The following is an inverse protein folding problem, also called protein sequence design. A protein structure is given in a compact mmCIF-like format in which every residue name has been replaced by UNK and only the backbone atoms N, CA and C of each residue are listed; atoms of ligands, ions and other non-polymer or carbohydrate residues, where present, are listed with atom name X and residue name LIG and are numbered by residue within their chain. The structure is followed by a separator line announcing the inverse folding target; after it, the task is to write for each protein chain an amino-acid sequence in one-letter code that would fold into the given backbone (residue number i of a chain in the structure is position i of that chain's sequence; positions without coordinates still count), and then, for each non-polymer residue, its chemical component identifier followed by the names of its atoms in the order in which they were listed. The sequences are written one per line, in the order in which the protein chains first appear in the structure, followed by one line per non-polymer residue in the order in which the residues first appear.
data_IF_966445049965
#
_entry.id   IF_966445049965
#
_cell.length_a   1.000
_cell.length_b   1.000
_cell.length_c   1.000
_cell.angle_alpha   90.00
_cell.angle_beta   90.00
_cell.angle_gamma   90.00
#
_symmetry.space_group_name_H-M   'P 1'
#
loop_
_entity.id
_entity.type
_entity.pdbx_description
1 polymer ?
#
# COMPACT_ATOMS: atom_id res chain seq x y z
N UNK A 1 38.71 -22.44 12.21
CA UNK A 1 38.60 -22.24 13.38
C UNK A 1 38.56 -21.18 14.32
N UNK A 2 37.70 -21.01 14.94
CA UNK A 2 37.35 -19.97 16.14
C UNK A 2 37.90 -20.21 17.53
N UNK A 3 38.74 -19.54 17.68
CA UNK A 3 38.99 -19.71 19.01
C UNK A 3 38.96 -18.86 19.72
N UNK A 4 37.72 -19.94 20.86
CA UNK A 4 37.48 -19.23 21.91
C UNK A 4 38.06 -18.60 22.71
N UNK A 5 38.27 -17.73 22.94
CA UNK A 5 39.02 -16.47 24.58
C UNK A 5 38.22 -17.07 25.64
N UNK A 6 38.89 -17.69 26.83
CA UNK A 6 38.37 -18.51 27.83
C UNK A 6 38.17 -17.20 29.23
N UNK A 7 39.21 -16.40 29.15
CA UNK A 7 39.61 -15.21 29.98
C UNK A 7 39.69 -14.63 29.76
N UNK A 8 38.59 -13.49 30.33
CA UNK A 8 38.90 -11.81 29.86
C UNK A 8 39.63 -11.37 31.48
N UNK A 9 40.56 -10.31 31.23
CA UNK A 9 41.05 -9.14 31.60
C UNK A 9 39.84 -8.08 32.12
N UNK A 10 40.43 -7.23 33.22
CA UNK A 10 39.40 -6.00 33.76
C UNK A 10 39.78 -5.05 32.59
N UNK A 11 38.41 -4.64 31.95
CA UNK A 11 38.14 -3.67 30.96
C UNK A 11 38.62 -4.59 29.62
N UNK A 12 38.76 -5.77 29.32
CA UNK A 12 38.27 -6.20 28.19
C UNK A 12 36.99 -7.18 27.88
N UNK A 13 36.51 -6.82 26.73
CA UNK A 13 34.93 -7.16 26.24
C UNK A 13 34.88 -8.44 25.42
N UNK A 14 33.48 -8.68 25.70
CA UNK A 14 33.32 -9.86 24.51
C UNK A 14 32.05 -9.43 24.22
N UNK A 15 31.96 -9.63 22.71
CA UNK A 15 30.51 -9.48 21.61
C UNK A 15 29.63 -11.13 21.68
N UNK A 16 28.04 -10.81 21.86
CA UNK A 16 27.29 -11.96 21.98
C UNK A 16 26.87 -11.99 20.77
N UNK A 17 26.36 -13.08 20.25
CA UNK A 17 25.69 -13.23 18.72
C UNK A 17 25.01 -14.09 19.01
N UNK A 18 23.79 -14.22 18.68
CA UNK A 18 22.47 -15.12 18.58
C UNK A 18 22.33 -15.97 17.27
N UNK A 19 22.41 -16.78 17.52
CA UNK A 19 21.73 -18.26 16.65
C UNK A 19 20.86 -17.74 15.24
N UNK A 20 21.09 -18.40 14.03
CA UNK A 20 20.42 -17.99 12.91
C UNK A 20 18.75 -18.06 13.66
N UNK A 21 18.59 -17.20 13.11
CA UNK A 21 16.74 -16.82 13.37
C UNK A 21 16.36 -16.59 14.91
N UNK A 22 17.46 -16.19 15.84
CA UNK A 22 17.02 -14.73 16.98
C UNK A 22 17.80 -13.28 16.62
N UNK A 23 17.75 -13.17 17.46
CA UNK A 23 17.40 -11.50 17.43
C UNK A 23 18.46 -11.11 19.09
N UNK A 24 19.23 -10.46 19.01
CA UNK A 24 19.78 -10.00 20.68
C UNK A 24 19.23 -8.80 20.91
N UNK A 25 18.89 -8.93 22.40
CA UNK A 25 18.00 -7.93 23.16
C UNK A 25 18.60 -7.77 24.26
N UNK A 26 18.87 -6.15 24.77
CA UNK A 26 20.09 -6.01 24.95
C UNK A 26 21.05 -5.33 24.19
N UNK A 27 22.46 -4.99 24.90
CA UNK A 27 23.65 -4.38 24.34
C UNK A 27 24.32 -5.81 23.98
N UNK A 28 25.19 -6.36 23.05
CA UNK A 28 25.61 -6.91 22.70
C UNK A 28 26.92 -7.07 22.85
N UNK A 29 27.72 -6.28 23.48
CA UNK A 29 29.05 -6.01 23.93
C UNK A 29 28.97 -5.98 25.32
N UNK A 30 29.67 -6.56 26.29
CA UNK A 30 29.88 -6.81 27.64
C UNK A 30 31.63 -6.50 28.01
N UNK A 31 31.84 -5.68 29.09
CA UNK A 31 33.10 -5.86 29.72
C UNK A 31 33.11 -6.34 30.84
N UNK A 32 34.60 -7.09 31.23
CA UNK A 32 34.80 -7.63 32.25
C UNK A 32 34.95 -6.35 33.38
N UNK A 33 34.22 -6.91 34.59
CA UNK A 33 34.73 -6.24 35.55
C UNK A 33 35.35 -6.13 36.78
N UNK A 34 35.29 -5.67 37.75
CA UNK A 34 36.85 -5.54 38.98
C UNK A 34 36.50 -6.77 39.74
N UNK A 35 35.10 -7.28 39.36
CA UNK A 35 34.26 -8.44 40.45
C UNK A 35 34.73 -9.99 39.71
N UNK A 36 35.55 -10.15 38.81
CA UNK A 36 35.70 -11.06 38.48
C UNK A 36 34.10 -11.72 37.10
N UNK A 37 33.47 -10.77 36.85
CA UNK A 37 31.91 -11.21 36.05
C UNK A 37 31.77 -9.79 34.78
N UNK A 38 31.35 -10.51 33.94
CA UNK A 38 30.67 -9.39 32.97
C UNK A 38 29.61 -8.22 33.82
N UNK A 39 29.71 -7.39 33.00
CA UNK A 39 28.57 -6.14 33.47
C UNK A 39 27.05 -6.65 33.55
N UNK A 40 26.30 -6.80 34.56
CA UNK A 40 24.83 -7.05 34.78
C UNK A 40 23.92 -6.76 33.93
N UNK A 41 23.33 -7.82 33.62
CA UNK A 41 22.60 -7.86 32.30
C UNK A 41 23.04 -8.54 31.09
N UNK A 42 23.06 -10.01 31.01
CA UNK A 42 23.57 -10.33 29.71
C UNK A 42 22.06 -10.04 28.72
N UNK A 43 22.74 -10.49 27.56
CA UNK A 43 22.17 -9.86 26.72
C UNK A 43 21.48 -11.16 26.66
N UNK A 44 19.70 -11.29 26.46
CA UNK A 44 18.87 -12.16 25.49
C UNK A 44 18.92 -12.66 24.13
N UNK A 45 18.68 -13.55 23.56
CA UNK A 45 18.09 -14.15 22.50
C UNK A 45 16.99 -14.71 22.11
N UNK A 46 16.10 -13.84 21.47
CA UNK A 46 14.58 -14.20 21.27
C UNK A 46 14.63 -13.89 19.56
N UNK A 47 13.37 -15.30 19.62
CA UNK A 47 13.37 -15.32 18.49
C UNK A 47 12.52 -14.57 17.38
N UNK A 48 12.92 -14.08 15.88
CA UNK A 48 12.90 -13.46 14.90
C UNK A 48 11.54 -13.64 14.71
N UNK A 49 10.35 -12.66 14.66
CA UNK A 49 9.15 -12.45 14.34
C UNK A 49 8.58 -11.33 14.12
N UNK A 50 8.70 -11.02 12.45
CA UNK A 50 7.64 -9.88 11.91
C UNK A 50 6.27 -10.62 12.27
N UNK A 51 5.54 -9.12 12.62
CA UNK A 51 4.06 -8.82 13.06
C UNK A 51 3.51 -8.92 11.43
N UNK A 52 2.50 -9.07 10.80
CA UNK A 52 1.82 -8.55 9.64
C UNK A 52 1.62 -7.16 9.48
N UNK A 53 1.76 -6.46 8.46
CA UNK A 53 1.80 -5.15 7.81
C UNK A 53 0.40 -4.44 8.15
N UNK A 54 0.17 -3.70 8.76
CA UNK A 54 -1.34 -3.23 8.92
C UNK A 54 -1.33 -2.19 6.98
N UNK A 55 -2.67 -2.35 6.20
CA UNK A 55 -2.80 -2.77 4.97
C UNK A 55 -3.86 -1.67 4.46
N UNK A 56 -3.52 -0.73 4.11
CA UNK A 56 -4.73 -0.03 3.28
C UNK A 56 -5.61 -0.48 2.09
N UNK A 57 -6.81 -0.09 1.80
CA UNK A 57 -8.15 -1.09 1.31
C UNK A 57 -7.67 -1.01 -0.25
N UNK A 58 -6.60 0.06 -0.37
CA UNK A 58 -5.76 0.21 -2.01
C UNK A 58 -5.03 -1.37 -1.86
N UNK A 59 -4.47 -1.86 -1.37
CA UNK A 59 -3.29 -2.49 -1.13
C UNK A 59 -3.52 -4.23 -0.49
N UNK A 60 -3.24 -5.03 -0.85
CA UNK A 60 -3.19 -6.06 -0.46
C UNK A 60 -2.30 -7.29 -0.42
N UNK A 61 -2.33 -8.31 0.39
CA UNK A 61 -1.67 -9.56 0.53
C UNK A 61 -1.84 -10.46 -0.22
N UNK A 62 -1.45 -11.15 -1.16
CA UNK A 62 -1.52 -12.30 -2.41
C UNK A 62 -0.75 -13.95 -1.57
N UNK A 63 -0.53 -13.48 -0.40
CA UNK A 63 0.78 -14.65 0.34
C UNK A 63 -0.34 -15.46 0.92
N UNK A 64 -0.45 -16.79 0.45
CA UNK A 64 -1.43 -17.82 1.55
C UNK A 64 -0.36 -18.72 2.14
N UNK A 65 -1.02 -19.16 3.38
CA UNK A 65 -1.69 -18.66 4.05
C UNK A 65 -1.41 -17.19 4.42
N UNK A 66 -2.20 -16.49 4.66
CA UNK A 66 -2.68 -15.50 5.48
C UNK A 66 -2.01 -16.02 7.06
N UNK A 67 -1.18 -15.42 7.77
CA UNK A 67 -0.38 -15.76 8.37
C UNK A 67 -0.23 -13.94 9.40
N UNK A 68 -0.37 -14.56 10.39
CA UNK A 68 -0.50 -12.96 11.68
C UNK A 68 1.13 -12.29 11.78
N UNK A 69 1.88 -13.90 11.46
CA UNK A 69 3.87 -13.76 11.83
C UNK A 69 4.14 -14.48 10.98
N UNK A 70 5.67 -13.69 10.65
CA UNK A 70 6.61 -14.17 10.02
C UNK A 70 7.85 -14.82 10.60
N UNK A 71 8.46 -15.54 10.06
CA UNK A 71 9.54 -15.97 10.46
C UNK A 71 10.71 -15.04 9.78
N UNK A 72 11.72 -14.97 10.72
CA UNK A 72 12.96 -14.65 9.13
C UNK A 72 13.30 -15.48 8.03
N UNK A 73 13.60 -13.97 7.18
CA UNK A 73 13.54 -14.62 5.93
C UNK A 73 12.14 -15.31 4.87
N UNK A 74 11.58 -15.06 5.41
CA UNK A 74 10.04 -15.35 4.97
C UNK A 74 9.51 -14.00 4.47
N UNK A 75 8.45 -14.22 3.71
CA UNK A 75 8.30 -13.13 2.65
C UNK A 75 6.61 -13.21 2.42
N UNK A 76 6.46 -11.47 2.06
CA UNK A 76 5.16 -11.05 2.12
C UNK A 76 5.06 -10.38 0.87
N UNK A 77 4.21 -11.03 -0.39
CA UNK A 77 3.86 -10.90 -1.97
C UNK A 77 2.39 -9.63 -1.57
N UNK A 78 2.62 -8.27 -2.16
CA UNK A 78 1.50 -7.05 -2.39
C UNK A 78 1.09 -7.31 -3.52
N UNK A 79 -0.09 -6.86 -4.08
CA UNK A 79 -0.55 -6.51 -4.86
C UNK A 79 -1.58 -5.39 -4.89
N UNK A 80 -1.84 -4.17 -5.90
CA UNK A 80 -3.02 -3.82 -5.49
C UNK A 80 -4.52 -3.83 -5.80
N UNK A 81 -5.74 -3.40 -5.03
CA UNK A 81 -6.85 -3.22 -5.70
C UNK A 81 -7.29 -3.12 -6.96
N UNK A 82 -7.91 -3.94 -7.69
CA UNK A 82 -8.46 -3.45 -9.21
C UNK A 82 -8.60 -1.80 -9.28
N UNK A 83 -8.26 -1.11 -10.18
CA UNK A 83 -7.84 -0.12 -10.63
C UNK A 83 -6.66 1.01 -9.98
N UNK A 84 -5.95 0.21 -9.55
CA UNK A 84 -4.85 0.65 -8.83
C UNK A 84 -3.44 -0.02 -9.11
N UNK A 85 -2.31 1.18 -9.44
CA UNK A 85 -0.74 0.59 -9.82
C UNK A 85 -0.20 0.31 -8.86
N UNK A 86 1.18 -0.33 -8.35
CA UNK A 86 1.25 -0.97 -7.24
C UNK A 86 2.69 -0.13 -7.65
N UNK A 87 3.29 1.35 -6.73
CA UNK A 87 4.40 1.49 -6.94
C UNK A 87 6.08 1.25 -5.30
N UNK A 88 6.80 0.73 -6.15
CA UNK A 88 7.23 0.35 -5.06
C UNK A 88 7.93 -1.89 -5.02
N UNK A 89 8.84 -1.87 -4.35
CA UNK A 89 8.50 -3.72 -4.59
C UNK A 89 7.44 -4.12 -3.89
N UNK A 90 7.25 -4.98 -4.69
CA UNK A 90 5.94 -6.18 -4.87
C UNK A 90 6.41 -7.15 -3.50
N UNK A 91 7.63 -7.19 -3.52
CA UNK A 91 7.86 -8.49 -2.01
C UNK A 91 8.69 -8.12 -1.34
N UNK A 92 8.07 -8.47 0.34
CA UNK A 92 8.77 -8.10 1.63
C UNK A 92 9.33 -9.04 2.14
N UNK A 93 10.54 -8.84 2.86
CA UNK A 93 10.93 -10.13 3.57
C UNK A 93 11.53 -9.60 5.14
N UNK A 94 10.84 -10.48 6.05
CA UNK A 94 11.40 -10.42 7.44
C UNK A 94 12.67 -10.05 8.17
N UNK A 95 13.37 -9.27 8.26
CA UNK A 95 14.26 -9.10 8.53
C UNK A 95 15.01 -9.45 10.00
N UNK A 96 16.60 -9.22 10.59
CA UNK A 96 16.85 -9.33 11.33
C UNK A 96 16.38 -8.66 12.84
N UNK A 97 15.79 -7.35 12.57
CA UNK A 97 15.66 -6.70 13.09
C UNK A 97 13.77 -6.74 13.99
N UNK A 98 12.95 -7.81 13.45
CA UNK A 98 11.62 -8.17 13.67
C UNK A 98 10.84 -7.21 12.79
N UNK A 99 11.83 -6.74 11.70
CA UNK A 99 10.62 -5.62 10.60
C UNK A 99 10.78 -6.34 9.56
N UNK A 100 9.61 -5.87 8.15
CA UNK A 100 9.96 -5.99 6.76
C UNK A 100 11.20 -5.03 6.21
N UNK A 101 11.60 -5.22 5.18
CA UNK A 101 12.81 -4.67 4.52
C UNK A 101 11.61 -3.52 3.78
N UNK A 102 12.47 -1.78 4.15
CA UNK A 102 12.05 -1.41 3.74
C UNK A 102 10.83 -0.97 3.89
N UNK A 103 10.43 0.29 3.35
CA UNK A 103 8.59 0.68 3.31
C UNK A 103 8.03 -0.17 2.95
N UNK A 104 6.36 -0.34 3.27
CA UNK A 104 5.45 -0.74 2.10
C UNK A 104 5.15 -0.15 1.16
N UNK A 105 5.17 -0.91 0.02
CA UNK A 105 4.71 -0.72 -1.16
C UNK A 105 3.36 0.18 -1.52
N UNK A 106 2.76 1.68 -2.08
CA UNK A 106 1.64 2.21 -2.39
C UNK A 106 0.94 1.86 -3.52
N UNK A 107 -0.06 2.11 -3.40
CA UNK A 107 -1.20 2.26 -4.90
C UNK A 107 -1.32 3.45 -4.89
N UNK A 108 -1.55 3.65 -6.35
CA UNK A 108 -2.04 5.06 -6.79
C UNK A 108 -3.46 4.51 -7.78
N UNK A 109 -4.39 5.34 -7.60
CA UNK A 109 -5.46 5.32 -8.99
C UNK A 109 -4.90 5.11 -9.70
N UNK A 110 -4.91 4.29 -11.28
CA UNK A 110 -4.64 4.39 -12.56
C UNK A 110 -5.75 5.99 -12.91
N UNK A 111 -4.68 6.88 -13.01
CA UNK A 111 -5.12 8.12 -14.02
C UNK A 111 -6.02 6.81 -15.53
N UNK A 112 -7.37 7.53 -15.72
CA UNK A 112 -8.05 7.10 -17.20
C UNK A 112 -6.65 8.24 -18.00
N UNK A 113 -5.88 7.47 -18.68
CA UNK A 113 -5.29 8.45 -19.78
C UNK A 113 -6.37 7.88 -20.96
N UNK A 114 -7.00 9.02 -21.18
CA UNK A 114 -8.40 9.51 -22.30
C UNK A 114 -7.88 10.04 -23.26
N UNK A 115 -7.04 9.15 -24.50
CA UNK A 115 -6.54 9.96 -25.81
C UNK A 115 -6.24 8.60 -26.75
N UNK A 116 -6.98 7.77 -27.56
CA UNK A 116 -7.57 8.01 -28.95
C UNK A 116 -8.65 7.23 -29.34
N UNK A 117 -9.10 5.98 -28.35
CA UNK A 117 -9.70 4.99 -28.59
C UNK A 117 -11.07 4.72 -27.09
N UNK A 118 -11.71 5.87 -27.30
CA UNK A 118 -13.12 6.17 -26.46
C UNK A 118 -13.83 4.55 -26.43
N UNK A 119 -13.61 3.98 -24.99
CA UNK A 119 -15.01 3.19 -24.45
C UNK A 119 -15.10 3.61 -23.41
N UNK A 120 -15.23 4.81 -23.43
CA UNK A 120 -16.45 4.85 -21.66
C UNK A 120 -17.33 3.69 -21.06
N UNK A 121 -16.69 2.89 -20.09
CA UNK A 121 -18.22 2.26 -20.07
C UNK A 121 -18.57 2.94 -18.86
N UNK A 122 -19.71 3.50 -18.66
CA UNK A 122 -20.66 3.44 -17.77
C UNK A 122 -21.14 2.75 -16.87
N UNK A 123 -20.81 2.27 -15.88
CA UNK A 123 -21.59 1.42 -15.14
C UNK A 123 -22.95 1.86 -14.00
N UNK A 124 -23.85 1.14 -14.20
CA UNK A 124 -24.70 1.08 -13.64
C UNK A 124 -25.43 1.48 -12.19
N UNK A 125 -24.16 1.95 -11.65
CA UNK A 125 -23.97 2.65 -10.33
C UNK A 125 -24.41 3.99 -9.99
N UNK A 126 -24.17 4.91 -11.30
CA UNK A 126 -25.07 5.94 -11.61
C UNK A 126 -26.77 5.99 -11.44
N UNK A 127 -27.43 5.21 -11.72
CA UNK A 127 -29.01 4.84 -11.79
C UNK A 127 -29.55 5.29 -10.97
N UNK A 128 -29.29 4.78 -9.81
CA UNK A 128 -29.78 4.73 -8.42
C UNK A 128 -30.08 6.37 -7.92
N UNK A 129 -30.23 7.64 -8.72
CA UNK A 129 -30.23 8.71 -7.36
C UNK A 129 -31.49 9.55 -8.37
N UNK A 130 -31.55 9.24 -9.62
CA UNK A 130 -33.35 9.86 -9.98
C UNK A 130 -34.53 9.11 -10.44
N UNK A 131 -35.42 9.18 -9.40
CA UNK A 131 -36.95 8.26 -8.82
C UNK A 131 -36.90 7.75 -10.45
N UNK A 132 -37.86 6.65 -10.39
CA UNK A 132 -38.62 5.75 -10.77
C UNK A 132 -39.47 6.33 -11.98
N UNK A 133 -39.12 6.96 -12.98
CA UNK A 133 -39.93 7.82 -14.09
C UNK A 133 -39.25 7.62 -15.43
N UNK A 134 -38.37 7.24 -15.01
CA UNK A 134 -37.21 6.98 -16.72
C UNK A 134 -36.91 5.28 -16.71
N UNK A 135 -37.06 4.97 -18.44
CA UNK A 135 -36.76 3.70 -18.97
C UNK A 135 -36.07 3.88 -19.94
N UNK A 136 -35.09 3.67 -20.25
CA UNK A 136 -33.70 3.41 -21.14
C UNK A 136 -33.45 2.05 -22.31
N UNK A 137 -33.46 1.82 -23.41
CA UNK A 137 -33.38 0.78 -23.74
C UNK A 137 -31.76 0.82 -24.16
N UNK A 138 -31.20 0.05 -25.03
CA UNK A 138 -30.56 -0.13 -25.65
C UNK A 138 -30.35 0.36 -26.82
N UNK A 139 -29.59 1.23 -27.46
CA UNK A 139 -28.98 1.79 -28.74
C UNK A 139 -28.12 0.90 -29.36
N UNK A 140 -28.14 0.44 -30.51
CA UNK A 140 -26.77 -0.07 -31.20
C UNK A 140 -26.35 0.94 -31.60
N UNK A 141 -24.92 0.96 -32.08
CA UNK A 141 -23.81 1.89 -32.32
C UNK A 141 -24.14 2.35 -33.97
N UNK A 142 -24.74 1.69 -34.87
CA UNK A 142 -25.07 1.50 -35.96
C UNK A 142 -26.21 2.45 -36.72
N UNK A 143 -27.13 2.61 -35.53
CA UNK A 143 -28.00 3.98 -35.53
C UNK A 143 -28.00 5.13 -35.58
N UNK A 144 -26.46 5.52 -34.77
CA UNK A 144 -26.21 7.22 -34.67
C UNK A 144 -26.01 7.73 -36.33
N UNK A 145 -25.71 6.77 -37.19
CA UNK A 145 -25.29 7.66 -38.50
C UNK A 145 -25.79 8.41 -39.42
N UNK A 146 -27.50 8.03 -38.89
CA UNK A 146 -28.32 8.43 -40.07
C UNK A 146 -29.10 9.75 -40.21
N UNK A 147 -28.87 10.47 -38.74
CA UNK A 147 -29.44 11.62 -38.71
C UNK A 147 -28.10 12.79 -37.96
N UNK A 148 -27.10 12.66 -39.02
CA UNK A 148 -26.24 13.86 -38.40
C UNK A 148 -26.40 15.42 -38.42
N UNK A 149 -26.66 16.13 -37.57
CA UNK A 149 -26.60 17.51 -37.74
C UNK A 149 -26.18 18.14 -36.10
N UNK A 150 -25.29 18.12 -35.78
CA UNK A 150 -24.40 18.95 -34.71
C UNK A 150 -24.91 20.78 -35.36
N UNK A 151 -25.81 20.98 -35.15
CA UNK A 151 -26.17 22.61 -34.65
C UNK A 151 -27.55 22.49 -35.02
N UNK A 152 -27.66 23.12 -33.72
CA UNK A 152 -28.92 23.78 -32.70
C UNK A 152 -29.15 23.43 -31.64
N UNK A 153 -29.16 24.44 -30.59
CA UNK A 153 -29.90 23.89 -29.45
C UNK A 153 -30.82 24.94 -28.92
N UNK A 154 -32.14 24.51 -29.53
CA UNK A 154 -33.00 25.78 -28.95
C UNK A 154 -33.81 25.28 -27.55
N UNK A 155 -33.40 26.78 -27.05
CA UNK A 155 -34.42 26.53 -25.45
C UNK A 155 -33.26 26.73 -24.44
N UNK A 156 -32.39 27.30 -24.46
CA UNK A 156 -31.57 27.65 -22.82
C UNK A 156 -32.18 29.30 -23.51
N UNK A 157 -33.28 29.47 -21.86
CA UNK A 157 -33.66 31.45 -21.92
C UNK A 157 -32.00 31.92 -21.42
N UNK A 158 -31.96 33.27 -21.92
CA UNK A 158 -30.98 33.65 -21.32
C UNK A 158 -31.74 34.40 -20.34
N UNK A 159 -31.10 34.35 -19.28
CA UNK A 159 -31.63 35.61 -18.46
C UNK A 159 -30.66 36.69 -17.89
N UNK A 160 -30.98 37.74 -19.05
CA UNK A 160 -30.74 39.04 -18.12
C UNK A 160 -31.42 40.34 -18.83
N UNK A 161 -31.78 40.54 -17.71
CA UNK A 161 -31.92 42.54 -17.61
C UNK A 161 -32.50 43.49 -18.19
N UNK A 162 -33.51 43.86 -17.69
CA UNK A 162 -34.36 45.08 -17.89
C UNK A 162 -33.70 46.14 -18.47
N UNK A 163 -34.31 47.00 -19.48
CA UNK A 163 -34.49 48.36 -19.72
C UNK A 163 -35.67 49.27 -20.42
N UNK A 164 -36.07 50.08 -20.17
CA UNK A 164 -37.13 51.10 -19.54
C UNK A 164 -37.59 51.64 -21.47
N UNK A 165 -38.80 51.48 -21.46
CA UNK A 165 -39.74 52.73 -22.19
C UNK A 165 -38.99 53.01 -23.64
N UNK A 166 -40.02 53.97 -24.60
CA UNK A 166 -41.08 54.36 -23.86
C UNK A 166 -42.16 54.44 -24.64
N UNK A 167 -43.42 54.99 -25.14
CA UNK A 167 -44.44 55.46 -25.58
C UNK A 167 -44.12 55.77 -26.91
N UNK A 168 -45.54 55.44 -28.04
CA UNK A 168 -46.04 56.40 -29.17
C UNK A 168 -47.92 55.47 -29.06
#
# INVERSE_FOLDING_TARGET
MTTYKQIFRYNESIEFHCAANYHIQGEAVRYCTQNDSFQQNLPTCSVITCQRPCLSEALQSTTDPHQQTYSYNESIVFNCSPGYTLHGPSIKYCLQNGDFNKRLPHCTVNQAQDTERGLLYCTRRNLRQQRSTIYGTEVKPDEWTKNGRLNEVPGIPQSTQRTKGPSE
#
